data_IF_902610840773
#
_entry.id   IF_902610840773
#
_cell.length_a   1.000
_cell.length_b   1.000
_cell.length_c   1.000
_cell.angle_alpha   90.00
_cell.angle_beta   90.00
_cell.angle_gamma   90.00
#
_symmetry.space_group_name_H-M   'P 1'
#
loop_
_entity.id
_entity.type
_entity.pdbx_description
1 polymer ?
#
# COMPACT_ATOMS: atom_id res chain seq x y z
N UNK A 1 -6.14 7.00 -12.09
CA UNK A 1 -6.16 6.44 -10.59
C UNK A 1 -4.89 5.63 -10.34
N UNK A 2 -4.75 4.43 -10.99
CA UNK A 2 -3.31 3.50 -10.74
C UNK A 2 -2.41 4.19 -10.67
N UNK A 3 -2.36 5.14 -11.47
CA UNK A 3 -0.63 5.50 -11.75
C UNK A 3 -0.12 6.59 -10.58
N UNK A 4 -1.19 7.37 -10.05
CA UNK A 4 -0.61 7.72 -8.83
C UNK A 4 -0.69 6.85 -7.46
N UNK A 5 -0.83 6.00 -7.47
CA UNK A 5 -0.71 4.62 -6.50
C UNK A 5 0.87 4.47 -6.13
N UNK A 6 1.26 4.54 -6.74
CA UNK A 6 2.87 4.31 -6.72
C UNK A 6 3.88 5.78 -5.70
N UNK A 7 3.13 6.88 -6.28
CA UNK A 7 3.39 8.03 -5.39
C UNK A 7 3.15 8.12 -4.50
N UNK A 8 1.46 7.81 -4.28
CA UNK A 8 1.24 7.82 -2.87
C UNK A 8 1.62 6.68 -1.80
N UNK A 9 2.26 5.49 -2.31
CA UNK A 9 3.35 5.14 -1.49
C UNK A 9 4.71 5.25 -0.98
N UNK A 10 5.17 6.05 -1.94
CA UNK A 10 6.49 6.84 -1.26
C UNK A 10 6.76 7.86 -0.70
N UNK A 11 5.27 8.57 -0.90
CA UNK A 11 5.18 9.78 0.52
C UNK A 11 5.10 9.43 1.33
N UNK A 12 4.32 8.40 1.51
CA UNK A 12 3.82 7.94 2.68
C UNK A 12 5.12 7.35 3.93
N UNK A 13 5.26 6.41 3.22
CA UNK A 13 7.07 5.59 3.25
C UNK A 13 7.85 7.07 3.71
N UNK A 14 8.09 7.95 3.12
CA UNK A 14 8.44 8.84 3.01
C UNK A 14 8.06 9.70 4.39
N UNK A 15 7.01 9.89 4.97
CA UNK A 15 6.31 10.62 5.78
C UNK A 15 7.02 9.43 6.95
N UNK A 16 7.10 7.79 7.61
CA UNK A 16 7.11 7.52 8.10
C UNK A 16 8.01 7.16 8.17
N UNK A 17 9.17 7.50 7.86
CA UNK A 17 10.79 7.44 7.95
C UNK A 17 10.80 9.01 8.40
N UNK A 18 10.42 9.88 7.97
CA UNK A 18 10.27 11.09 8.71
C UNK A 18 10.06 11.16 9.98
N UNK A 19 9.09 10.32 10.23
CA UNK A 19 8.64 10.37 11.86
C UNK A 19 9.11 9.74 12.75
N UNK A 20 10.19 8.46 12.29
CA UNK A 20 10.30 7.83 12.86
C UNK A 20 12.53 8.31 13.50
N UNK A 21 12.85 9.24 12.49
CA UNK A 21 13.76 10.39 12.50
C UNK A 21 13.65 11.04 13.72
N UNK A 22 12.08 11.60 13.68
CA UNK A 22 12.15 12.60 14.77
C UNK A 22 11.94 11.32 15.88
N UNK A 23 10.86 10.74 16.02
CA UNK A 23 11.28 9.72 17.50
C UNK A 23 12.67 9.95 17.77
N UNK A 24 13.28 9.39 16.68
CA UNK A 24 14.56 8.66 17.05
C UNK A 24 15.56 9.94 17.99
N UNK A 25 15.26 11.08 17.79
CA UNK A 25 15.81 12.24 18.11
C UNK A 25 15.22 13.19 19.35
N UNK A 26 13.73 12.56 19.85
CA UNK A 26 13.17 13.26 20.82
C UNK A 26 13.63 12.73 22.13
N UNK A 27 13.79 13.16 23.13
CA UNK A 27 14.25 12.78 24.38
C UNK A 27 12.88 12.88 25.07
N UNK A 28 12.03 13.69 25.19
CA UNK A 28 10.74 13.42 25.42
C UNK A 28 9.76 11.94 25.35
N UNK A 29 9.21 11.48 26.30
CA UNK A 29 8.90 9.58 26.34
C UNK A 29 7.49 9.81 25.33
N UNK A 30 6.44 10.87 25.80
CA UNK A 30 5.49 11.06 25.39
C UNK A 30 5.32 11.84 24.03
N UNK A 31 6.19 12.35 23.77
CA UNK A 31 6.30 13.13 22.40
C UNK A 31 6.82 11.84 21.08
N UNK A 32 7.85 11.06 21.74
CA UNK A 32 8.11 9.67 20.88
C UNK A 32 7.43 8.53 20.64
N UNK A 33 6.70 8.54 21.72
CA UNK A 33 5.24 7.69 21.58
C UNK A 33 4.36 8.35 20.62
N UNK A 34 4.19 9.65 20.61
CA UNK A 34 3.34 10.11 19.38
C UNK A 34 3.54 9.85 18.08
N UNK A 35 5.26 10.33 17.72
CA UNK A 35 5.78 10.55 16.59
C UNK A 35 6.24 8.74 16.28
N UNK A 36 6.26 7.81 16.94
CA UNK A 36 6.39 6.46 16.78
C UNK A 36 4.71 5.78 15.86
N UNK A 37 3.92 6.46 17.21
CA UNK A 37 2.13 6.26 16.47
C UNK A 37 1.81 6.59 15.07
N UNK A 38 2.28 7.78 14.75
CA UNK A 38 2.11 8.47 13.52
C UNK A 38 2.77 8.23 12.53
N UNK A 39 3.93 7.51 12.70
CA UNK A 39 5.09 6.07 11.69
C UNK A 39 4.01 5.32 11.72
N UNK A 40 3.65 4.22 12.79
CA UNK A 40 2.81 3.06 12.33
C UNK A 40 1.73 3.44 11.52
N UNK A 41 1.12 4.49 12.08
CA UNK A 41 -0.41 4.95 11.02
C UNK A 41 0.35 5.29 9.08
N UNK A 42 0.89 5.88 9.05
CA UNK A 42 2.05 5.61 7.08
C UNK A 42 2.26 4.14 7.12
N UNK A 43 3.02 3.58 8.02
CA UNK A 43 3.14 2.62 7.51
C UNK A 43 2.29 1.48 7.20
N UNK A 44 1.13 1.64 7.68
CA UNK A 44 -0.30 0.87 7.90
C UNK A 44 -1.12 1.06 6.39
N UNK A 45 -0.91 2.93 6.00
CA UNK A 45 -1.37 3.13 4.82
C UNK A 45 -0.55 2.99 3.24
N UNK A 46 0.60 2.58 4.10
CA UNK A 46 1.61 1.95 2.89
C UNK A 46 1.33 0.32 2.57
N UNK A 47 1.04 -0.19 3.27
CA UNK A 47 0.36 -1.71 3.27
C UNK A 47 -0.94 -2.07 2.61
N UNK A 48 -1.90 -1.10 2.94
CA UNK A 48 -2.97 -0.81 2.43
C UNK A 48 -3.22 -0.57 0.83
N UNK A 49 -1.79 0.64 0.46
CA UNK A 49 -2.26 0.83 -0.72
C UNK A 49 -1.24 -0.47 -1.43
N UNK A 50 -0.26 -0.81 -1.31
CA UNK A 50 0.23 -2.11 -1.35
C UNK A 50 -0.36 -3.23 -2.12
N UNK A 51 -1.24 -3.33 -1.20
CA UNK A 51 -2.35 -4.73 -0.83
C UNK A 51 -3.36 -4.25 -2.35
N UNK A 52 -4.00 -3.26 -2.09
CA UNK A 52 -4.48 -2.19 -3.42
C UNK A 52 -3.73 -2.50 -4.70
N UNK A 53 -2.52 -2.15 -4.68
CA UNK A 53 -2.09 -1.91 -5.83
C UNK A 53 -1.77 -3.65 -6.18
N UNK A 54 -1.66 -4.70 -5.64
CA UNK A 54 -1.49 -6.58 -5.82
C UNK A 54 -2.45 -6.62 -6.09
N UNK A 55 -4.15 -6.01 -5.83
CA UNK A 55 -5.32 -6.85 -6.11
C UNK A 55 -5.36 -6.25 -7.53
N UNK A 56 -5.08 -4.72 -7.31
CA UNK A 56 -5.09 -4.51 -9.06
C UNK A 56 -4.57 -5.11 -10.09
N UNK A 57 -3.62 -5.79 -9.59
CA UNK A 57 -3.21 -5.81 -10.58
C UNK A 57 -3.42 -7.63 -11.05
N UNK A 58 -4.24 -8.51 -9.80
CA UNK A 58 -4.42 -9.55 -9.88
C UNK A 58 -5.83 -9.48 -10.66
N UNK A 59 -6.58 -8.38 -10.42
CA UNK A 59 -7.64 -8.56 -11.42
C UNK A 59 -7.30 -7.97 -13.11
N UNK A 60 -6.05 -7.53 -13.14
CA UNK A 60 -5.78 -7.31 -14.47
C UNK A 60 -5.73 -8.48 -15.08
N UNK A 61 -4.67 -9.66 -14.04
CA UNK A 61 -4.21 -10.36 -14.87
C UNK A 61 -5.30 -11.92 -14.86
N UNK A 62 -6.26 -11.55 -14.43
CA UNK A 62 -7.12 -12.35 -14.38
C UNK A 62 -8.30 -11.83 -15.60
N UNK A 63 -8.75 -10.97 -15.70
CA UNK A 63 -9.24 -10.00 -17.28
C UNK A 63 -8.54 -10.89 -18.06
N UNK A 64 -6.95 -10.40 -18.22
CA UNK A 64 -6.21 -10.59 -19.62
C UNK A 64 -6.30 -12.43 -19.69
N UNK A 65 -6.18 -13.28 -18.89
CA UNK A 65 -6.20 -14.65 -18.58
C UNK A 65 -7.54 -14.80 -19.51
N UNK A 66 -8.66 -14.59 -18.71
CA UNK A 66 -9.90 -14.79 -19.20
C UNK A 66 -9.76 -14.67 -20.94
N UNK A 67 -9.73 -13.16 -21.39
CA UNK A 67 -9.67 -12.98 -22.56
C UNK A 67 -9.02 -13.82 -23.25
N UNK A 68 -7.66 -14.08 -22.98
CA UNK A 68 -7.10 -15.00 -23.43
C UNK A 68 -7.73 -16.42 -23.78
N UNK A 69 -8.55 -16.77 -22.85
CA UNK A 69 -8.79 -18.36 -22.74
C UNK A 69 -10.38 -18.30 -23.61
N UNK A 70 -9.98 -19.58 -24.49
CA UNK A 70 -11.34 -20.02 -25.43
C UNK A 70 -12.52 -20.01 -24.64
N UNK A 71 -13.55 -19.40 -24.49
CA UNK A 71 -14.75 -19.73 -23.90
C UNK A 71 -14.77 -21.02 -23.03
N UNK A 72 -14.84 -20.89 -22.22
CA UNK A 72 -14.86 -22.40 -20.97
C UNK A 72 -16.51 -22.98 -21.26
N UNK A 73 -16.60 -24.29 -21.71
CA UNK A 73 -17.93 -24.63 -21.86
C UNK A 73 -18.09 -24.76 -20.60
N UNK A 74 -17.60 -24.84 -19.68
CA UNK A 74 -18.20 -24.89 -18.36
C UNK A 74 -19.19 -24.27 -17.56
N UNK A 75 -19.08 -23.08 -18.15
CA UNK A 75 -19.22 -21.09 -18.24
C UNK A 75 -20.95 -21.49 -18.90
N UNK A 76 -21.22 -22.42 -19.68
CA UNK A 76 -22.01 -22.58 -20.45
C UNK A 76 -23.19 -23.11 -19.82
N UNK A 77 -22.96 -24.23 -18.98
CA UNK A 77 -23.70 -24.67 -18.24
C UNK A 77 -24.92 -24.36 -16.86
#
# INVERSE_FOLDING_TARGET
MLRLLPEYIRDCRERAAECREIANGVIDENLKKQYLDIEHRWTHLVRSYVFVESLERFLLDAERTKAAMPKSPASDD
#
